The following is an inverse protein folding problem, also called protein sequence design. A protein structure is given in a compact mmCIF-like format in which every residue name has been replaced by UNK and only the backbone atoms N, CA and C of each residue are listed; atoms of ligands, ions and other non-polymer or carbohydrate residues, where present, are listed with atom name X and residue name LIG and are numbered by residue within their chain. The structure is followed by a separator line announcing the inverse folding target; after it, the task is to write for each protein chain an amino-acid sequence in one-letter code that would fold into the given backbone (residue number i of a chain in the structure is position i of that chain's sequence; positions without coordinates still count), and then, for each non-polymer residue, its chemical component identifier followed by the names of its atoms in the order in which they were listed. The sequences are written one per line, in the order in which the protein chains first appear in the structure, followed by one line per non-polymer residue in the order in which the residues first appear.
data_IF_752963961732
#
_entry.id   IF_752963961732
#
_cell.length_a   1.000
_cell.length_b   1.000
_cell.length_c   1.000
_cell.angle_alpha   90.00
_cell.angle_beta   90.00
_cell.angle_gamma   90.00
#
_symmetry.space_group_name_H-M   'P 1'
#
loop_
_entity.id
_entity.type
_entity.pdbx_description
1 polymer ?
#
# COMPACT_ATOMS: atom_id res chain seq x y z
N UNK A 1 -13.02 -32.40 5.17
CA UNK A 1 -12.12 -31.97 3.76
C UNK A 1 -12.72 -30.66 3.54
N UNK A 2 -11.66 -29.72 3.05
CA UNK A 2 -12.24 -28.38 2.50
C UNK A 2 -12.59 -28.15 1.70
N UNK A 3 -14.05 -27.01 1.02
CA UNK A 3 -14.48 -26.43 -0.05
C UNK A 3 -14.86 -25.35 -0.56
N UNK A 4 -14.06 -25.35 -1.37
CA UNK A 4 -14.14 -23.58 -1.53
C UNK A 4 -14.94 -23.84 -2.70
N UNK A 5 -15.97 -22.34 -2.93
CA UNK A 5 -16.94 -21.68 -3.94
C UNK A 5 -15.79 -21.36 -5.33
N UNK A 6 -14.43 -20.57 -4.47
CA UNK A 6 -13.61 -20.10 -5.46
C UNK A 6 -12.11 -20.04 -4.93
N UNK A 7 -11.04 -20.38 -5.78
CA UNK A 7 -9.45 -20.30 -5.43
C UNK A 7 -8.77 -19.47 -6.20
N UNK A 8 -8.42 -18.50 -5.31
CA UNK A 8 -7.49 -17.64 -6.53
C UNK A 8 -6.08 -17.69 -5.81
N UNK A 9 -5.25 -17.77 -6.99
CA UNK A 9 -3.56 -17.93 -7.04
C UNK A 9 -3.14 -16.44 -7.55
N UNK A 10 -2.46 -16.54 -5.84
CA UNK A 10 -1.95 -14.94 -6.19
C UNK A 10 -2.93 -14.14 -5.47
N UNK A 11 -1.97 -13.10 -4.62
CA UNK A 11 -2.84 -12.29 -4.07
C UNK A 11 -2.77 -10.81 -4.44
N UNK A 12 -2.17 -10.59 -5.41
CA UNK A 12 -1.63 -9.31 -6.17
C UNK A 12 -3.38 -8.54 -5.91
N UNK A 13 -3.01 -7.23 -6.64
CA UNK A 13 -4.42 -6.35 -7.03
C UNK A 13 -5.83 -7.34 -7.44
N UNK A 14 -5.33 -7.82 -8.46
CA UNK A 14 -6.28 -8.79 -9.31
C UNK A 14 -7.19 -9.92 -8.16
N UNK A 15 -6.05 -10.52 -7.32
CA UNK A 15 -6.45 -11.39 -6.64
C UNK A 15 -7.02 -11.08 -5.52
N UNK A 16 -6.71 -10.01 -4.70
CA UNK A 16 -7.08 -9.67 -3.54
C UNK A 16 -8.47 -8.82 -3.57
N UNK A 17 -8.41 -7.87 -4.94
CA UNK A 17 -10.25 -7.39 -5.33
C UNK A 17 -10.99 -8.36 -5.81
N UNK A 18 -10.53 -9.16 -6.47
CA UNK A 18 -11.76 -10.73 -6.91
C UNK A 18 -11.71 -11.57 -5.52
N UNK A 19 -11.10 -11.70 -4.78
CA UNK A 19 -11.59 -12.38 -3.26
C UNK A 19 -12.17 -11.57 -2.31
N UNK A 20 -11.91 -10.60 -2.31
CA UNK A 20 -12.73 -9.64 -1.28
C UNK A 20 -14.26 -9.09 -2.26
N UNK A 21 -14.38 -9.09 -3.26
CA UNK A 21 -15.99 -9.56 -4.07
C UNK A 21 -16.47 -10.45 -3.68
N UNK A 22 -15.82 -12.00 -4.06
CA UNK A 22 -16.60 -13.11 -4.06
C UNK A 22 -17.08 -12.96 -2.30
N UNK A 23 -16.38 -12.64 -1.64
CA UNK A 23 -16.34 -12.64 -0.11
C UNK A 23 -17.92 -12.40 0.62
N UNK A 24 -17.78 -10.39 -0.10
CA UNK A 24 -18.62 -9.94 -0.25
C UNK A 24 -20.30 -10.57 -0.78
N UNK A 25 -20.29 -11.38 -1.67
CA UNK A 25 -21.32 -11.95 -2.24
C UNK A 25 -21.25 -13.46 -1.44
N UNK A 26 -21.00 -13.84 -0.51
CA UNK A 26 -21.21 -14.91 0.14
C UNK A 26 -20.48 -16.24 -0.30
N UNK A 27 -19.44 -15.88 -1.10
CA UNK A 27 -18.86 -17.11 -1.77
C UNK A 27 -17.90 -17.43 -0.84
N UNK A 28 -17.56 -18.70 -0.36
CA UNK A 28 -16.17 -19.28 0.25
C UNK A 28 -15.01 -19.37 -0.77
N UNK A 29 -13.90 -18.51 -0.22
CA UNK A 29 -12.91 -18.19 -1.54
C UNK A 29 -11.48 -18.71 -0.22
N UNK A 30 -10.84 -19.03 -0.90
CA UNK A 30 -9.07 -19.32 -0.95
C UNK A 30 -8.51 -18.70 -1.40
N UNK A 31 -7.61 -17.54 -0.82
CA UNK A 31 -6.54 -17.11 -1.75
C UNK A 31 -5.03 -18.02 -1.55
N UNK A 32 -4.01 -18.33 -2.02
CA UNK A 32 -3.15 -19.19 -1.99
C UNK A 32 -1.86 -17.88 -2.32
N UNK A 33 -0.79 -17.64 -1.56
CA UNK A 33 -0.03 -16.51 -1.62
C UNK A 33 1.28 -17.34 -1.08
N UNK A 34 2.45 -17.79 -1.91
CA UNK A 34 3.84 -18.21 -1.70
C UNK A 34 4.60 -16.99 -1.01
N UNK A 35 3.95 -15.44 -1.18
CA UNK A 35 5.16 -14.52 -0.50
C UNK A 35 4.58 -14.03 0.74
N UNK A 36 4.21 -12.81 0.12
CA UNK A 36 3.05 -11.52 1.08
C UNK A 36 2.40 -11.36 0.74
N UNK A 37 1.19 -11.23 1.26
CA UNK A 37 0.17 -10.94 1.15
C UNK A 37 0.22 -9.51 0.45
N UNK A 38 -0.59 -9.51 -0.99
CA UNK A 38 -0.91 -7.98 -1.53
C UNK A 38 0.14 -7.50 -2.79
N UNK A 39 1.05 -8.79 -2.90
CA UNK A 39 1.77 -8.94 -3.90
C UNK A 39 2.55 -7.75 -4.44
N UNK A 40 3.15 -7.76 -5.45
CA UNK A 40 4.57 -6.69 -5.95
C UNK A 40 3.72 -5.40 -5.60
N UNK A 41 2.78 -5.01 -5.94
CA UNK A 41 2.23 -3.30 -6.04
C UNK A 41 2.04 -3.27 -4.92
N UNK A 42 1.60 -3.91 -3.56
CA UNK A 42 1.15 -3.24 -2.49
C UNK A 42 2.86 -3.41 -1.39
N UNK A 43 3.50 -4.48 -1.84
CA UNK A 43 4.41 -4.32 -0.61
C UNK A 43 5.96 -3.78 -1.12
N UNK A 44 5.93 -3.87 -2.94
CA UNK A 44 7.12 -3.13 -3.16
C UNK A 44 7.18 -2.52 -4.55
N UNK A 45 6.01 -2.08 -4.82
CA UNK A 45 6.05 -1.35 -6.21
C UNK A 45 5.15 -0.01 -5.95
N UNK A 46 3.29 -0.05 -6.18
CA UNK A 46 2.86 0.92 -6.12
C UNK A 46 2.25 1.61 -4.96
N UNK A 47 2.49 1.12 -3.74
CA UNK A 47 2.11 1.92 -3.01
C UNK A 47 3.08 2.30 -1.62
N UNK A 48 4.32 1.60 -1.84
CA UNK A 48 5.64 1.97 -1.40
C UNK A 48 6.00 3.55 -2.36
N UNK A 49 5.84 3.10 -3.69
CA UNK A 49 6.33 4.16 -4.45
C UNK A 49 5.32 5.28 -4.46
N UNK A 50 4.78 5.07 -4.50
CA UNK A 50 3.53 6.46 -3.88
C UNK A 50 3.69 7.13 -2.96
N UNK A 51 3.44 6.44 -1.61
CA UNK A 51 4.15 7.13 -0.65
C UNK A 51 5.67 7.85 -0.45
N UNK A 52 6.98 7.39 -1.40
CA UNK A 52 7.74 7.92 -1.22
C UNK A 52 7.27 9.14 -2.08
N UNK A 53 6.77 9.28 -3.47
CA UNK A 53 6.53 10.58 -4.63
C UNK A 53 5.87 11.37 -3.55
N UNK A 54 4.69 11.19 -2.58
CA UNK A 54 4.12 12.22 -1.73
C UNK A 54 4.87 12.35 -0.80
N UNK A 55 6.19 12.39 -0.01
CA UNK A 55 7.21 12.37 0.77
C UNK A 55 7.95 13.84 0.20
N UNK A 56 8.13 13.05 -1.49
CA UNK A 56 8.93 14.07 -2.45
C UNK A 56 8.37 15.49 -2.44
N UNK A 57 6.94 15.15 -3.01
CA UNK A 57 5.86 16.45 -3.36
C UNK A 57 6.12 17.28 -1.79
N UNK A 58 5.65 16.76 -0.54
CA UNK A 58 6.01 17.41 -0.01
C UNK A 58 6.94 18.32 -0.02
N UNK A 59 8.10 17.92 0.28
CA UNK A 59 9.24 18.73 0.16
C UNK A 59 9.42 19.60 -0.74
N UNK A 60 9.07 19.46 -2.28
CA UNK A 60 8.94 20.26 -3.07
C UNK A 60 7.83 21.63 -3.06
N UNK A 61 6.83 21.36 -1.87
CA UNK A 61 6.06 22.40 -1.61
C UNK A 61 6.90 23.55 -0.74
N UNK A 62 8.03 22.76 -0.25
CA UNK A 62 8.62 23.36 1.27
C UNK A 62 9.51 24.60 0.61
N UNK A 63 10.09 23.69 -0.60
CA UNK A 63 10.81 24.95 -1.22
C UNK A 63 10.20 25.75 -1.94
N UNK A 64 9.25 25.91 -2.17
CA UNK A 64 8.22 26.66 -3.22
C UNK A 64 6.96 27.35 -2.01
N UNK A 65 7.30 27.50 -0.75
CA UNK A 65 6.69 27.56 0.14
C UNK A 65 5.94 29.17 0.10
N UNK A 66 6.63 30.34 -0.30
CA UNK A 66 6.51 31.64 -0.82
C UNK A 66 5.60 31.47 -1.69
N UNK A 67 5.14 30.97 -2.75
CA UNK A 67 4.39 31.26 -3.86
C UNK A 67 2.53 30.69 -3.16
N UNK A 68 2.97 30.06 -1.90
CA UNK A 68 1.53 30.06 -1.55
C UNK A 68 1.58 31.05 0.26
N UNK A 69 2.06 31.58 0.02
CA UNK A 69 2.24 32.85 1.27
C UNK A 69 2.87 32.21 2.76
N UNK A 70 3.06 31.54 2.26
CA UNK A 70 4.02 30.15 3.76
C UNK A 70 5.52 30.71 3.72
N UNK A 71 5.88 30.87 4.95
CA UNK A 71 7.43 31.27 5.19
C UNK A 71 8.02 29.96 5.92
N UNK A 72 9.04 29.37 5.45
CA UNK A 72 9.86 28.27 6.10
C UNK A 72 10.75 28.61 6.33
N UNK A 73 11.63 28.20 7.53
CA UNK A 73 12.87 28.78 7.87
C UNK A 73 14.05 27.86 7.88
N UNK A 74 13.94 26.75 7.02
CA UNK A 74 14.29 25.79 6.85
C UNK A 74 14.04 24.15 6.71
N UNK A 75 14.45 23.52 5.71
CA UNK A 75 13.39 22.03 6.01
C UNK A 75 14.79 20.87 5.34
N UNK A 76 14.93 19.92 5.91
CA UNK A 76 16.27 18.83 5.39
C UNK A 76 14.94 17.84 5.61
N UNK A 77 15.47 17.04 4.80
CA UNK A 77 15.15 15.44 4.02
C UNK A 77 15.26 14.70 4.99
N UNK A 78 14.80 13.38 5.92
CA UNK A 78 15.40 12.45 6.76
C UNK A 78 14.71 11.47 5.42
N UNK A 79 15.95 10.68 4.75
CA UNK A 79 15.45 10.15 3.69
C UNK A 79 15.43 8.40 4.36
N UNK A 80 15.78 8.15 5.72
CA UNK A 80 15.54 7.13 6.66
C UNK A 80 14.27 7.18 6.85
N UNK A 81 13.70 8.10 7.49
CA UNK A 81 12.30 8.30 8.00
C UNK A 81 11.34 8.53 6.48
N UNK A 82 11.59 8.91 5.62
CA UNK A 82 10.76 8.37 4.34
C UNK A 82 10.66 7.25 4.05
N UNK A 83 11.78 6.21 3.90
CA UNK A 83 12.01 4.65 3.94
C UNK A 83 11.16 4.29 4.71
N UNK A 84 11.40 4.25 5.90
CA UNK A 84 10.85 4.21 7.26
C UNK A 84 8.55 4.44 6.96
N UNK A 85 8.30 5.40 6.76
CA UNK A 85 7.23 5.42 6.25
C UNK A 85 6.46 4.72 5.46
N UNK A 86 7.26 4.77 3.80
CA UNK A 86 6.81 4.12 3.06
C UNK A 86 6.41 2.74 3.35
N UNK A 87 7.48 1.72 4.30
CA UNK A 87 7.18 0.59 4.19
C UNK A 87 5.88 0.27 5.71
N UNK A 88 5.92 1.96 6.60
CA UNK A 88 4.98 1.18 7.59
C UNK A 88 3.30 1.44 6.52
N UNK A 89 3.47 2.43 5.12
CA UNK A 89 2.25 2.35 4.64
C UNK A 89 2.28 1.17 3.94
N UNK A 90 2.70 0.59 3.65
CA UNK A 90 2.71 -0.76 2.75
C UNK A 90 2.28 -1.84 4.25
N UNK A 91 3.08 -1.81 4.97
CA UNK A 91 2.37 -2.78 6.47
C UNK A 91 1.15 -2.64 6.73
N UNK A 92 0.64 -1.18 6.68
CA UNK A 92 -0.61 -1.17 7.01
C UNK A 92 -1.87 -1.84 6.03
N UNK A 93 -1.82 -1.92 4.82
CA UNK A 93 -2.12 -2.00 3.98
C UNK A 93 -2.48 -3.61 3.75
N UNK A 94 -1.63 -3.92 4.00
CA UNK A 94 -1.27 -5.18 3.69
C UNK A 94 -2.14 -6.34 4.71
N UNK A 95 -1.88 -5.75 6.25
CA UNK A 95 -2.28 -5.80 7.36
C UNK A 95 -3.65 -6.01 7.74
N UNK A 96 -4.64 -4.53 7.34
CA UNK A 96 -5.69 -4.71 6.74
C UNK A 96 -6.74 -6.11 5.68
N UNK A 97 -5.79 -6.08 5.07
CA UNK A 97 -6.25 -7.23 3.57
C UNK A 97 -6.20 -8.66 4.50
N UNK A 98 -5.11 -8.69 5.41
CA UNK A 98 -4.77 -10.17 6.10
C UNK A 98 -6.48 -10.23 7.21
N UNK A 99 -7.14 -9.50 7.12
CA UNK A 99 -8.13 -9.64 8.18
C UNK A 99 -9.48 -10.40 7.62
N UNK A 100 -9.50 -10.11 6.46
CA UNK A 100 -10.85 -10.09 5.51
C UNK A 100 -10.33 -11.76 5.37
#
# INVERSE_FOLDING_TARGET
MNQFDLIIIGSGPGGYVAAIRASQLGMKVAVVERESLGGICLNWGCIPTKALLKSAQVFEYLNHAADYGIKVEGATADFGGMIGRSRSVADGMRDRKSVV
#
